data_IF_755130499103
#
_entry.id   IF_755130499103
#
_cell.length_a   1.000
_cell.length_b   1.000
_cell.length_c   1.000
_cell.angle_alpha   90.00
_cell.angle_beta   90.00
_cell.angle_gamma   90.00
#
_symmetry.space_group_name_H-M   'P 1'
#
loop_
_entity.id
_entity.type
_entity.pdbx_description
1 polymer ?
#
# COMPACT_ATOMS: atom_id res chain seq x y z
N UNK A 1 70.06 66.31 0.43
CA UNK A 1 68.07 65.74 -0.01
C UNK A 1 68.24 64.71 0.01
N UNK A 2 67.91 63.67 1.23
CA UNK A 2 67.60 62.39 1.51
C UNK A 2 65.94 62.01 1.02
N UNK A 3 65.65 60.69 0.10
CA UNK A 3 64.88 59.91 0.16
C UNK A 3 64.67 58.86 0.78
N UNK A 4 63.91 59.05 1.81
CA UNK A 4 63.59 57.63 2.69
C UNK A 4 62.07 56.83 1.80
N UNK A 5 62.32 55.66 0.97
CA UNK A 5 61.61 54.78 0.46
C UNK A 5 60.78 54.02 2.19
N UNK A 6 59.92 54.23 2.63
CA UNK A 6 58.85 53.47 3.22
C UNK A 6 58.53 52.08 2.09
N UNK A 7 59.18 51.12 3.00
CA UNK A 7 58.82 49.88 2.43
C UNK A 7 56.98 49.29 3.23
N UNK A 8 56.33 48.98 2.72
CA UNK A 8 54.86 48.57 3.18
C UNK A 8 54.73 46.94 2.94
N UNK A 9 54.79 46.63 4.25
CA UNK A 9 54.33 45.52 3.95
C UNK A 9 53.28 44.78 3.68
N UNK A 10 52.98 44.11 2.81
CA UNK A 10 51.79 43.35 2.60
C UNK A 10 51.12 42.31 3.68
N UNK A 11 50.38 42.59 4.34
CA UNK A 11 49.52 40.95 5.07
C UNK A 11 49.13 40.45 4.07
N UNK A 12 49.40 38.91 4.11
CA UNK A 12 48.81 38.25 2.93
C UNK A 12 47.03 37.85 4.02
N UNK A 13 46.10 37.63 4.40
CA UNK A 13 45.48 37.18 4.95
C UNK A 13 45.09 36.10 3.78
N UNK A 14 45.06 34.99 5.01
CA UNK A 14 44.76 33.47 4.39
C UNK A 14 43.11 33.20 4.59
N UNK A 15 42.42 33.18 3.67
CA UNK A 15 41.19 32.88 3.72
C UNK A 15 40.98 31.51 3.58
N UNK A 16 40.86 31.02 5.01
CA UNK A 16 40.61 29.30 5.00
C UNK A 16 38.92 29.07 4.26
N UNK A 17 38.95 28.44 3.72
CA UNK A 17 37.96 27.81 2.57
C UNK A 17 37.65 26.56 3.40
N UNK A 18 36.53 26.82 4.48
CA UNK A 18 35.44 26.07 5.64
C UNK A 18 34.73 25.38 3.85
N UNK A 19 35.13 23.51 3.98
CA UNK A 19 34.05 22.82 3.21
C UNK A 19 33.44 21.90 3.88
N UNK A 20 32.23 23.17 3.79
CA UNK A 20 31.19 22.04 4.76
C UNK A 20 30.37 20.99 3.90
N UNK A 21 31.33 19.76 4.33
CA UNK A 21 30.19 18.46 3.93
C UNK A 21 28.94 17.98 4.20
N UNK A 22 28.20 18.79 3.45
CA UNK A 22 27.02 18.28 3.51
C UNK A 22 26.36 16.61 3.04
N UNK A 23 26.61 16.04 4.83
CA UNK A 23 26.11 14.39 4.42
C UNK A 23 24.62 14.66 4.28
N UNK A 24 24.06 14.58 2.88
CA UNK A 24 22.84 14.15 2.73
C UNK A 24 22.08 12.47 3.26
N UNK A 25 21.58 12.45 4.25
CA UNK A 25 21.15 11.44 4.99
C UNK A 25 20.31 11.41 4.37
N UNK A 26 20.29 10.31 3.17
CA UNK A 26 19.25 9.51 2.43
C UNK A 26 18.40 8.57 3.11
N UNK A 27 16.99 9.21 3.55
CA UNK A 27 15.77 8.55 4.32
C UNK A 27 15.46 7.89 3.06
N UNK A 28 15.54 6.90 3.00
CA UNK A 28 15.46 5.50 1.87
C UNK A 28 14.06 5.00 2.98
N UNK A 29 12.89 4.49 2.84
CA UNK A 29 12.27 3.41 3.70
C UNK A 29 13.05 2.43 4.58
N UNK A 30 13.42 2.36 5.77
CA UNK A 30 13.73 1.19 6.56
C UNK A 30 13.55 -0.14 5.46
N UNK A 31 14.07 -0.95 5.44
CA UNK A 31 14.10 -1.95 4.94
C UNK A 31 13.84 -3.09 6.34
N UNK A 32 12.76 -3.46 6.86
CA UNK A 32 12.98 -4.05 7.68
C UNK A 32 13.78 -5.73 7.22
N UNK A 33 14.24 -5.82 8.51
CA UNK A 33 15.39 -7.32 8.37
C UNK A 33 14.59 -8.47 9.10
N UNK A 34 14.94 -9.26 8.23
CA UNK A 34 14.80 -10.79 8.64
C UNK A 34 15.53 -11.38 9.39
N UNK A 35 14.93 -11.63 10.43
CA UNK A 35 15.50 -12.35 12.09
C UNK A 35 15.66 -13.75 11.51
N UNK A 36 14.57 -14.69 10.95
CA UNK A 36 15.16 -16.14 11.06
C UNK A 36 13.50 -16.47 10.24
N UNK A 37 13.67 -17.90 9.84
CA UNK A 37 12.45 -17.94 9.21
C UNK A 37 11.52 -18.74 10.47
N UNK A 38 9.90 -18.38 10.46
CA UNK A 38 8.90 -18.50 11.14
C UNK A 38 9.01 -20.15 11.46
N UNK A 39 8.55 -20.95 12.53
CA UNK A 39 9.00 -22.06 12.80
C UNK A 39 7.74 -22.65 12.62
N UNK A 40 6.33 -22.23 12.16
CA UNK A 40 4.92 -22.69 11.94
C UNK A 40 4.43 -21.76 11.08
N UNK A 41 4.61 -21.68 10.14
CA UNK A 41 4.73 -20.47 9.22
C UNK A 41 2.89 -20.48 8.66
N UNK A 42 2.42 -21.83 8.95
CA UNK A 42 0.79 -22.51 8.36
C UNK A 42 0.08 -22.03 9.20
N UNK A 43 0.44 -22.08 10.76
CA UNK A 43 -0.46 -21.90 12.01
C UNK A 43 -0.67 -20.59 11.91
N UNK A 44 0.44 -19.86 11.92
CA UNK A 44 1.07 -18.22 11.65
C UNK A 44 -0.16 -17.87 11.17
N UNK A 45 -0.01 -18.18 9.73
CA UNK A 45 -0.72 -17.48 8.40
C UNK A 45 -2.28 -18.36 8.69
N UNK A 46 -2.52 -18.99 9.57
CA UNK A 46 -4.32 -19.23 9.73
C UNK A 46 -4.48 -17.90 10.99
N UNK A 47 -3.86 -18.01 12.16
CA UNK A 47 -3.91 -16.75 12.78
C UNK A 47 -4.39 -15.61 12.41
N UNK A 48 -3.11 -15.10 11.35
CA UNK A 48 -3.34 -14.07 10.85
C UNK A 48 -4.61 -13.43 9.90
N UNK A 49 -5.11 -14.61 9.16
CA UNK A 49 -6.00 -14.49 8.76
C UNK A 49 -7.73 -14.63 9.41
N UNK A 50 -7.58 -15.08 10.34
CA UNK A 50 -8.85 -15.14 11.51
C UNK A 50 -8.92 -13.67 12.15
N UNK A 51 -7.54 -13.39 12.35
CA UNK A 51 -7.30 -11.82 12.88
C UNK A 51 -7.84 -10.71 12.08
N UNK A 52 -7.37 -11.01 10.76
CA UNK A 52 -7.43 -9.34 10.06
C UNK A 52 -8.86 -9.46 9.20
N UNK A 53 -9.66 -10.62 9.93
CA UNK A 53 -10.87 -11.11 9.18
C UNK A 53 -12.13 -10.39 9.13
N UNK A 54 -13.02 -9.83 7.95
CA UNK A 54 -13.93 -8.69 8.44
C UNK A 54 -15.14 -9.38 9.67
N UNK A 55 -15.40 -8.11 10.57
CA UNK A 55 -16.29 -8.89 11.15
C UNK A 55 -17.73 -8.14 11.39
N UNK A 56 -17.62 -7.44 10.63
CA UNK A 56 -19.51 -6.71 10.64
C UNK A 56 -19.38 -6.08 9.25
N UNK A 57 -20.76 -5.76 8.80
CA UNK A 57 -21.02 -5.29 7.58
C UNK A 57 -20.47 -3.33 7.59
N UNK A 58 -19.77 -2.89 6.57
CA UNK A 58 -19.46 -1.10 7.10
C UNK A 58 -19.30 -0.90 5.81
N UNK A 59 -20.07 0.46 6.33
CA UNK A 59 -19.58 1.42 5.06
C UNK A 59 -18.14 2.36 5.00
N UNK A 60 -17.19 2.69 4.24
CA UNK A 60 -15.98 3.16 4.48
C UNK A 60 -15.78 4.22 3.06
N UNK A 61 -15.93 5.38 3.73
CA UNK A 61 -15.81 6.81 3.26
C UNK A 61 -14.08 7.58 3.03
N UNK A 62 -14.24 7.46 1.67
CA UNK A 62 -12.78 7.71 1.74
C UNK A 62 -12.04 9.34 0.30
N UNK A 63 -11.25 9.47 0.24
CA UNK A 63 -10.78 10.50 -0.78
C UNK A 63 -9.05 9.46 -1.17
N UNK A 64 -9.43 9.90 -2.48
CA UNK A 64 -8.68 9.21 -3.42
C UNK A 64 -7.98 10.19 -4.35
N UNK A 65 -6.87 9.16 -4.67
CA UNK A 65 -5.59 10.01 -5.54
C UNK A 65 -5.10 9.09 -6.50
N UNK A 66 -5.00 9.56 -7.83
CA UNK A 66 -4.61 8.40 -9.17
C UNK A 66 -3.37 9.63 -9.54
N UNK A 67 -2.09 8.84 -9.54
CA UNK A 67 -1.10 9.95 -9.97
C UNK A 67 -0.61 8.56 -11.28
N UNK A 68 -0.64 8.75 -11.94
CA UNK A 68 -0.02 7.68 -13.57
C UNK A 68 0.71 9.15 -14.40
N UNK A 69 1.77 8.83 -15.34
CA UNK A 69 2.44 9.37 -16.14
C UNK A 69 2.88 10.94 -16.10
N UNK A 70 2.73 11.53 -14.83
CA UNK A 70 2.58 12.97 -14.37
C UNK A 70 1.30 13.29 -14.33
N UNK A 71 0.10 12.98 -14.64
CA UNK A 71 -1.31 13.38 -14.55
C UNK A 71 -1.77 13.03 -12.68
N UNK A 72 -2.49 13.94 -12.90
CA UNK A 72 -3.15 13.64 -11.32
C UNK A 72 -4.26 13.69 -11.35
N UNK A 73 -5.75 12.55 -10.81
CA UNK A 73 -7.10 12.77 -10.74
C UNK A 73 -6.96 12.45 -9.44
N UNK A 74 -8.51 12.96 -8.96
CA UNK A 74 -8.75 12.72 -7.84
C UNK A 74 -10.13 12.29 -7.38
N UNK A 75 -10.59 12.10 -6.10
CA UNK A 75 -12.32 12.40 -6.16
C UNK A 75 -12.63 12.16 -4.21
N UNK A 76 -13.63 11.60 -4.62
CA UNK A 76 -14.07 11.08 -3.12
C UNK A 76 -14.77 9.18 -3.65
N UNK A 77 -14.54 8.43 -2.64
CA UNK A 77 -15.31 7.20 -3.23
C UNK A 77 -16.09 6.39 -1.90
N UNK A 78 -16.49 5.10 -1.98
CA UNK A 78 -17.07 4.27 -0.66
C UNK A 78 -17.01 3.15 -1.16
N UNK A 79 -16.09 2.75 -0.20
CA UNK A 79 -16.51 0.98 0.46
C UNK A 79 -17.59 0.58 0.85
N UNK A 80 -18.18 -0.02 0.56
CA UNK A 80 -19.08 -1.69 0.86
C UNK A 80 -18.28 -2.74 1.34
N UNK A 81 -18.62 -3.03 2.56
CA UNK A 81 -17.68 -4.03 2.87
C UNK A 81 -19.07 -4.84 3.52
N UNK A 82 -18.80 -6.27 3.71
CA UNK A 82 -19.01 -7.58 4.00
C UNK A 82 -19.16 -8.55 4.56
N UNK A 83 -19.05 -9.24 5.77
CA UNK A 83 -18.14 -10.86 5.94
C UNK A 83 -18.84 -11.98 5.33
N UNK A 84 -18.60 -12.47 4.83
CA UNK A 84 -16.83 -12.88 5.16
C UNK A 84 -15.80 -12.47 4.56
N UNK A 85 -16.37 -12.06 2.94
CA UNK A 85 -15.48 -11.74 1.47
C UNK A 85 -15.92 -11.41 0.54
N UNK A 86 -17.22 -9.98 1.19
CA UNK A 86 -17.63 -9.08 -0.31
C UNK A 86 -17.33 -7.68 0.15
N UNK A 87 -16.91 -7.05 -0.94
CA UNK A 87 -16.48 -5.46 -1.23
C UNK A 87 -16.96 -5.16 -2.57
N UNK A 88 -17.25 -4.07 -2.31
CA UNK A 88 -17.62 -3.12 -3.41
C UNK A 88 -17.17 -1.84 -3.50
N UNK A 89 -16.55 -1.25 -4.30
CA UNK A 89 -15.66 0.22 -4.26
C UNK A 89 -16.73 0.66 -5.52
N UNK A 90 -16.90 2.23 -5.33
CA UNK A 90 -17.25 2.99 -6.01
C UNK A 90 -16.15 4.31 -5.68
N UNK A 91 -15.72 4.70 -6.90
CA UNK A 91 -14.84 5.98 -6.99
C UNK A 91 -15.67 7.08 -8.03
N UNK A 92 -15.62 8.21 -7.47
CA UNK A 92 -16.31 9.60 -8.19
C UNK A 92 -15.54 10.44 -8.28
N UNK A 93 -15.32 11.49 -9.15
CA UNK A 93 -15.05 12.83 -8.80
C UNK A 93 -15.10 13.72 -8.48
N UNK A 94 -14.86 15.04 -7.46
CA UNK A 94 -14.94 16.04 -7.19
C UNK A 94 -16.56 16.68 -7.59
N UNK A 95 -16.65 16.30 -8.81
CA UNK A 95 -18.18 16.91 -9.40
C UNK A 95 -18.97 15.98 -8.92
N UNK A 96 -19.16 14.57 -8.60
CA UNK A 96 -19.69 13.79 -8.48
C UNK A 96 -20.17 12.75 -9.65
N UNK A 97 -19.21 12.76 -10.63
CA UNK A 97 -19.45 12.00 -11.86
C UNK A 97 -18.60 10.40 -11.24
N UNK A 98 -19.47 9.57 -11.72
CA UNK A 98 -18.99 7.89 -11.44
C UNK A 98 -17.56 8.21 -12.84
N UNK A 99 -16.49 7.75 -11.46
CA UNK A 99 -15.26 6.88 -12.49
C UNK A 99 -15.25 5.59 -12.38
N UNK A 100 -15.60 4.82 -11.84
CA UNK A 100 -15.56 3.01 -11.34
C UNK A 100 -16.91 2.87 -10.52
N UNK A 101 -17.34 1.53 -10.72
CA UNK A 101 -17.33 0.76 -10.03
C UNK A 101 -16.82 -0.46 -9.82
N UNK A 102 -16.43 -1.49 -8.59
CA UNK A 102 -15.71 -2.59 -8.52
C UNK A 102 -16.49 -3.50 -7.67
N UNK A 103 -16.67 -4.57 -7.88
CA UNK A 103 -17.04 -5.30 -6.58
C UNK A 103 -15.72 -6.61 -6.52
N UNK A 104 -15.46 -7.03 -5.25
CA UNK A 104 -14.89 -8.21 -5.24
C UNK A 104 -15.53 -9.43 -4.26
N UNK A 105 -15.41 -10.11 -4.72
CA UNK A 105 -16.42 -11.62 -4.06
C UNK A 105 -15.64 -12.42 -3.94
N UNK A 106 -15.09 -12.75 -2.84
CA UNK A 106 -14.26 -14.01 -2.77
C UNK A 106 -12.89 -13.30 -3.30
N UNK A 107 -12.51 -14.32 -4.42
CA UNK A 107 -11.38 -14.22 -4.85
C UNK A 107 -11.37 -13.54 -6.40
N UNK A 108 -12.88 -13.37 -6.50
CA UNK A 108 -13.68 -12.82 -7.64
C UNK A 108 -13.42 -11.14 -8.29
N UNK A 109 -13.01 -10.66 -8.34
CA UNK A 109 -12.35 -9.05 -9.00
C UNK A 109 -14.04 -8.63 -10.37
N UNK A 110 -15.07 -8.02 -9.84
CA UNK A 110 -16.33 -7.65 -11.04
C UNK A 110 -16.19 -6.23 -11.67
N UNK A 111 -16.16 -6.38 -12.50
CA UNK A 111 -15.96 -4.84 -13.00
C UNK A 111 -17.49 -4.99 -14.08
N UNK A 112 -17.80 -3.85 -14.15
CA UNK A 112 -18.68 -3.33 -15.74
C UNK A 112 -17.86 -3.20 -16.87
N UNK A 113 -18.47 -3.63 -17.89
CA UNK A 113 -18.11 -4.15 -19.40
C UNK A 113 -17.38 -2.65 -19.73
N UNK A 114 -16.29 -2.56 -20.11
CA UNK A 114 -15.15 -1.32 -20.42
C UNK A 114 -15.28 -0.37 -19.33
N UNK A 115 -14.57 -0.73 -18.02
CA UNK A 115 -14.47 -0.24 -16.66
C UNK A 115 -13.38 -0.17 -17.26
N UNK A 116 -11.96 0.44 -16.26
CA UNK A 116 -10.60 0.96 -16.31
C UNK A 116 -10.29 0.25 -15.39
N UNK A 117 -9.86 -0.94 -15.62
CA UNK A 117 -9.57 -1.99 -15.13
C UNK A 117 -7.95 -1.54 -14.42
N UNK A 118 -7.44 -1.09 -14.86
CA UNK A 118 -6.17 -0.83 -14.42
C UNK A 118 -5.89 0.71 -13.15
N UNK A 119 -6.90 0.98 -12.88
CA UNK A 119 -7.01 1.96 -11.93
C UNK A 119 -6.67 1.30 -10.63
N UNK A 120 -7.40 -0.24 -10.36
CA UNK A 120 -7.00 -0.54 -9.15
C UNK A 120 -6.06 -1.80 -9.14
N UNK A 121 -5.42 -1.65 -8.04
CA UNK A 121 -5.14 -3.05 -7.32
C UNK A 121 -5.10 -4.31 -8.53
N UNK A 122 -4.59 -5.11 -8.77
CA UNK A 122 -5.04 -6.71 -9.12
C UNK A 122 -5.47 -7.01 -7.91
N UNK A 123 -6.46 -8.82 -8.35
CA UNK A 123 -7.34 -9.16 -7.17
C UNK A 123 -6.49 -10.00 -5.95
N UNK A 124 -5.10 -10.11 -6.33
CA UNK A 124 -3.85 -10.78 -5.46
C UNK A 124 -3.85 -9.58 -4.02
N UNK A 125 -3.72 -8.32 -4.12
CA UNK A 125 -3.64 -7.27 -3.63
C UNK A 125 -4.95 -6.71 -3.19
N UNK A 126 -5.92 -6.77 -3.74
CA UNK A 126 -7.12 -6.15 -3.10
C UNK A 126 -7.63 -6.49 -1.71
N UNK A 127 -8.00 -7.54 -1.22
CA UNK A 127 -7.99 -7.66 -0.08
C UNK A 127 -6.86 -6.91 0.92
N UNK A 128 -5.85 -6.76 0.36
CA UNK A 128 -4.80 -5.87 1.26
C UNK A 128 -4.71 -4.52 1.45
N UNK A 129 -5.59 -4.16 0.73
CA UNK A 129 -6.23 -2.57 0.65
C UNK A 129 -7.17 -2.30 1.58
N UNK A 130 -7.53 -3.38 2.22
CA UNK A 130 -8.94 -3.27 3.01
C UNK A 130 -8.09 -3.42 4.72
N UNK A 131 -6.93 -4.23 4.33
CA UNK A 131 -6.05 -4.83 5.58
C UNK A 131 -6.67 -6.18 6.02
N UNK A 132 -6.88 -6.43 5.42
CA UNK A 132 -7.50 -8.17 5.02
C UNK A 132 -6.41 -9.45 4.63
N UNK A 133 -5.54 -9.43 5.33
CA UNK A 133 -5.09 -10.91 4.84
C UNK A 133 -5.52 -12.50 4.59
N UNK A 134 -5.55 -12.36 2.87
CA UNK A 134 -7.07 -12.95 2.33
C UNK A 134 -5.63 -13.53 1.07
N UNK A 135 -4.92 -14.19 1.36
CA UNK A 135 -4.59 -14.81 -0.15
C UNK A 135 -5.32 -15.85 -1.05
N UNK A 136 -5.16 -15.68 -1.91
CA UNK A 136 -6.07 -16.06 -3.21
C UNK A 136 -6.21 -17.69 -2.92
N UNK A 137 -7.15 -18.38 -2.98
CA UNK A 137 -6.83 -19.52 -2.79
C UNK A 137 -5.99 -20.32 -3.84
N UNK A 138 -5.48 -20.04 -5.00
CA UNK A 138 -5.05 -20.90 -6.25
C UNK A 138 -3.51 -20.54 -5.16
N UNK A 139 -3.35 -19.27 -4.49
CA UNK A 139 -1.88 -19.13 -4.34
C UNK A 139 -1.47 -20.33 -2.83
N UNK A 140 -0.23 -20.74 -3.27
CA UNK A 140 0.54 -21.72 -2.05
C UNK A 140 1.34 -20.87 -1.27
N UNK A 141 1.32 -21.61 -0.04
CA UNK A 141 2.06 -20.91 1.06
C UNK A 141 3.49 -21.70 0.62
N UNK A 142 4.49 -20.96 0.58
CA UNK A 142 5.83 -21.39 0.49
C UNK A 142 6.98 -21.14 1.98
N UNK A 143 6.62 -20.47 2.45
CA UNK A 143 7.32 -19.93 3.83
C UNK A 143 7.17 -18.62 4.56
N UNK A 144 7.71 -18.49 5.64
CA UNK A 144 7.34 -17.24 6.51
C UNK A 144 8.88 -17.12 7.07
N UNK A 145 8.69 -15.78 7.45
CA UNK A 145 9.73 -15.07 7.77
C UNK A 145 9.47 -14.47 9.53
N UNK A 146 10.17 -14.21 10.28
CA UNK A 146 10.37 -13.23 11.36
C UNK A 146 11.34 -12.11 10.85
N UNK A 147 10.70 -11.07 11.31
CA UNK A 147 11.12 -9.77 10.67
C UNK A 147 11.13 -8.74 12.09
N UNK A 148 12.48 -7.95 12.43
CA UNK A 148 12.54 -7.12 13.11
C UNK A 148 11.37 -6.29 13.97
N UNK A 149 11.01 -5.78 15.01
CA UNK A 149 9.55 -4.86 15.38
C UNK A 149 8.52 -6.15 14.97
N UNK A 150 8.55 -6.93 15.70
CA UNK A 150 7.46 -8.52 15.92
C UNK A 150 6.42 -8.41 14.34
N UNK A 151 7.51 -7.84 13.76
CA UNK A 151 6.79 -8.26 12.39
C UNK A 151 6.80 -9.40 11.49
N UNK A 152 5.81 -10.01 10.77
CA UNK A 152 5.98 -11.15 10.32
C UNK A 152 5.66 -11.21 8.74
N UNK A 153 6.32 -11.61 7.96
CA UNK A 153 6.04 -11.83 6.43
C UNK A 153 5.53 -13.56 6.06
N UNK A 154 4.80 -13.54 4.68
CA UNK A 154 4.18 -14.46 4.66
C UNK A 154 4.53 -14.54 3.41
N UNK A 155 5.15 -15.86 2.94
CA UNK A 155 4.96 -15.72 1.41
C UNK A 155 4.54 -17.31 0.86
N UNK A 156 3.77 -16.63 -0.66
CA UNK A 156 3.16 -16.81 -1.36
C UNK A 156 3.90 -17.44 -2.87
N UNK A 157 3.40 -18.02 -3.39
CA UNK A 157 3.53 -18.38 -5.03
C UNK A 157 2.26 -18.51 -5.61
N UNK A 158 2.00 -17.91 -6.58
CA UNK A 158 0.84 -18.15 -7.69
C UNK A 158 1.14 -19.04 -8.76
N UNK A 159 0.26 -19.56 -9.59
CA UNK A 159 0.24 -20.80 -10.47
C UNK A 159 1.20 -19.87 -11.63
N UNK A 160 1.20 -18.87 -11.83
CA UNK A 160 2.33 -18.06 -13.14
C UNK A 160 3.83 -17.94 -12.75
N UNK A 161 3.86 -18.14 -11.46
CA UNK A 161 5.66 -18.29 -10.83
C UNK A 161 5.85 -17.04 -10.09
N UNK A 162 4.68 -15.74 -10.11
CA UNK A 162 4.75 -14.45 -9.67
C UNK A 162 4.48 -14.86 -7.85
N UNK A 163 5.00 -14.28 -6.85
CA UNK A 163 5.66 -14.47 -5.89
C UNK A 163 4.58 -13.49 -5.02
N UNK A 164 3.95 -13.21 -4.04
CA UNK A 164 3.23 -12.80 -3.10
C UNK A 164 3.56 -12.49 -1.54
N UNK A 165 3.81 -11.37 -1.76
CA UNK A 165 4.57 -11.43 0.03
C UNK A 165 3.57 -10.04 0.65
N UNK A 166 3.09 -11.03 1.80
CA UNK A 166 2.51 -10.36 3.00
C UNK A 166 2.85 -9.71 4.29
N UNK A 167 3.48 -8.95 4.62
CA UNK A 167 3.83 -7.90 5.52
C UNK A 167 2.64 -8.19 7.17
N UNK A 168 3.33 -7.88 8.20
CA UNK A 168 1.96 -7.71 9.28
C UNK A 168 2.82 -7.88 10.65
N UNK A 169 2.68 -6.28 11.06
CA UNK A 169 3.19 -6.27 12.41
C UNK A 169 1.76 -5.77 13.39
N UNK A 170 1.88 -6.12 14.80
CA UNK A 170 0.95 -6.27 15.89
C UNK A 170 -0.41 -7.24 15.31
N UNK A 171 -0.21 -7.82 14.25
CA UNK A 171 -1.61 -8.86 13.71
C UNK A 171 -1.88 -8.19 12.95
N UNK A 172 -1.35 -6.85 12.36
CA UNK A 172 -2.26 -6.01 11.20
C UNK A 172 -1.46 -6.14 9.74
N UNK A 173 -1.99 -6.08 8.88
CA UNK A 173 -1.66 -5.95 7.34
C UNK A 173 -0.59 -4.47 7.13
N UNK A 174 0.48 -4.20 7.12
CA UNK A 174 1.17 -3.51 6.53
C UNK A 174 1.68 -3.06 5.02
N UNK A 175 2.09 -3.72 4.71
CA UNK A 175 2.20 -4.71 3.07
C UNK A 175 1.58 -5.35 2.51
N UNK A 176 1.57 -5.46 1.32
CA UNK A 176 1.24 -6.82 0.45
C UNK A 176 2.22 -6.28 -0.65
N UNK A 177 2.99 -7.20 -1.30
CA UNK A 177 3.79 -6.58 -2.47
C UNK A 177 3.88 -8.27 -3.28
N UNK A 178 3.97 -7.84 -4.73
CA UNK A 178 3.41 -8.58 -6.08
C UNK A 178 4.96 -8.14 -6.59
N UNK A 179 5.98 -10.05 -6.69
CA UNK A 179 7.55 -9.97 -6.84
C UNK A 179 7.16 -10.75 -7.83
N UNK A 180 8.34 -10.44 -8.78
CA UNK A 180 9.37 -11.48 -10.01
C UNK A 180 10.39 -11.61 -9.78
N UNK A 181 11.18 -12.63 -9.38
CA UNK A 181 11.90 -12.79 -8.27
C UNK A 181 12.14 -12.08 -7.13
N UNK A 182 13.56 -10.72 -7.35
CA UNK A 182 13.65 -10.29 -6.19
C UNK A 182 13.12 -9.00 -6.80
N UNK A 183 12.49 -8.44 -7.85
CA UNK A 183 12.03 -7.06 -8.13
C UNK A 183 10.55 -6.98 -7.81
N UNK A 184 10.15 -5.99 -6.80
CA UNK A 184 8.81 -5.78 -6.82
C UNK A 184 8.27 -5.18 -8.17
N UNK A 185 7.29 -5.78 -8.17
CA UNK A 185 6.31 -5.37 -9.81
C UNK A 185 5.27 -4.46 -9.05
N UNK A 186 4.62 -5.01 -7.94
CA UNK A 186 3.42 -3.85 -7.69
C UNK A 186 3.50 -4.23 -6.07
N UNK A 187 3.00 -3.47 -5.31
CA UNK A 187 2.64 -2.93 -3.82
C UNK A 187 1.71 -2.62 -3.44
N UNK A 188 0.98 -2.54 -2.17
CA UNK A 188 0.18 -2.09 -1.19
C UNK A 188 0.93 -1.22 0.31
N UNK A 189 0.96 -0.43 0.37
CA UNK A 189 1.38 -0.46 1.83
C UNK A 189 0.18 0.34 2.81
N UNK A 190 -0.03 -0.04 4.00
CA UNK A 190 -1.30 1.01 5.04
C UNK A 190 -0.62 1.62 5.89
N UNK A 191 -1.32 1.99 6.34
CA UNK A 191 -1.28 3.31 7.71
C UNK A 191 -2.50 2.59 8.26
N UNK A 192 -2.38 2.02 9.62
CA UNK A 192 -3.41 1.68 10.58
C UNK A 192 -3.40 2.25 12.12
N UNK A 193 -4.00 3.13 12.11
CA UNK A 193 -4.25 3.63 13.96
C UNK A 193 -4.62 2.41 14.41
N UNK A 194 -3.95 2.74 15.83
CA UNK A 194 -4.22 1.55 17.00
C UNK A 194 -5.61 1.45 17.29
N UNK A 195 -6.42 0.28 17.46
CA UNK A 195 -7.45 -0.11 17.23
C UNK A 195 -8.67 0.09 16.27
N UNK A 196 -8.25 0.13 15.18
CA UNK A 196 -8.96 0.97 13.80
C UNK A 196 -8.99 -0.94 13.18
N UNK A 197 -9.87 -0.85 13.15
CA UNK A 197 -10.25 -2.62 12.36
C UNK A 197 -9.99 -2.10 10.69
N UNK A 198 -9.95 -0.66 9.85
CA UNK A 198 -9.34 -0.90 8.87
C UNK A 198 -8.36 0.53 8.83
N UNK A 199 -7.36 0.27 7.43
CA UNK A 199 -6.92 1.44 7.94
C UNK A 199 -7.08 2.92 7.50
N UNK A 200 -6.06 3.91 8.05
CA UNK A 200 -6.51 5.40 7.88
C UNK A 200 -5.81 5.71 6.19
N UNK A 201 -5.15 4.77 5.90
CA UNK A 201 -3.89 5.09 4.35
C UNK A 201 -3.82 3.62 3.94
N UNK A 202 -3.88 3.65 2.13
CA UNK A 202 -3.32 2.38 1.72
C UNK A 202 -3.01 3.39 0.04
N UNK A 203 -1.87 3.02 -0.07
CA UNK A 203 -0.65 3.22 -1.41
C UNK A 203 -0.75 2.18 -2.16
N UNK A 204 -1.44 1.74 -3.17
CA UNK A 204 -0.93 1.04 -4.20
C UNK A 204 -0.19 1.69 -5.08
N UNK A 205 0.65 1.28 -5.44
CA UNK A 205 1.74 1.07 -6.43
C UNK A 205 1.94 0.25 -7.80
N UNK A 206 2.41 0.24 -8.96
CA UNK A 206 2.07 -0.30 -9.76
C UNK A 206 3.68 0.46 -10.46
N UNK A 207 4.83 -0.18 -10.06
CA UNK A 207 6.23 0.07 -10.46
C UNK A 207 6.48 -0.24 -12.14
N UNK A 208 5.97 -1.13 -12.84
CA UNK A 208 5.69 -1.26 -14.13
C UNK A 208 4.94 0.00 -15.09
N UNK A 209 4.15 0.13 -14.55
CA UNK A 209 3.37 1.17 -15.23
C UNK A 209 3.62 2.61 -14.54
N UNK A 210 4.46 2.94 -13.69
CA UNK A 210 4.05 4.30 -12.98
C UNK A 210 3.24 4.97 -12.56
N UNK A 211 2.44 4.15 -12.10
CA UNK A 211 0.95 4.31 -11.14
C UNK A 211 1.07 3.92 -9.97
N UNK A 212 0.29 5.57 -9.50
CA UNK A 212 0.54 5.12 -8.05
C UNK A 212 -1.30 5.48 -7.44
N UNK A 213 -2.14 4.43 -7.00
CA UNK A 213 -3.15 5.02 -6.23
C UNK A 213 -2.96 5.01 -4.87
N UNK A 214 -3.89 6.39 -4.06
CA UNK A 214 -3.63 6.56 -3.09
C UNK A 214 -5.09 7.05 -2.16
N UNK A 215 -5.29 5.89 -1.33
CA UNK A 215 -6.83 5.97 -0.73
C UNK A 215 -6.55 6.41 0.73
N UNK A 216 -7.35 7.29 1.05
CA UNK A 216 -7.46 8.17 2.68
C UNK A 216 -8.58 8.29 3.11
N UNK A 217 -8.95 7.28 4.14
CA UNK A 217 -10.41 7.13 4.94
C UNK A 217 -10.82 8.44 5.14
N UNK A 218 -11.71 8.36 5.57
CA UNK A 218 -12.62 9.71 5.61
C UNK A 218 -13.36 9.14 7.22
N UNK A 219 -14.08 8.71 6.84
CA UNK A 219 -15.36 7.51 7.61
C UNK A 219 -15.19 6.20 7.81
N UNK A 220 -15.73 5.58 8.86
CA UNK A 220 -16.39 4.39 8.87
C UNK A 220 -17.72 4.40 9.96
N UNK A 221 -18.86 3.76 8.88
CA UNK A 221 -19.98 3.22 9.35
C UNK A 221 -20.38 2.13 9.33
N UNK A 222 -21.14 1.73 10.85
CA UNK A 222 -21.52 0.61 10.66
C UNK A 222 -22.75 0.47 9.60
N UNK A 223 -23.15 -0.87 9.23
CA UNK A 223 -24.26 -0.86 8.77
C UNK A 223 -24.88 -3.16 8.58
N UNK A 224 -25.94 -2.88 8.94
CA UNK A 224 -26.66 -3.93 8.80
C UNK A 224 -26.21 -4.93 7.73
N UNK A 225 -26.66 -4.93 6.80
CA UNK A 225 -26.37 -5.63 5.34
C UNK A 225 -26.46 -4.76 4.04
N UNK A 226 -26.52 -4.79 3.05
CA UNK A 226 -26.61 -4.51 1.93
C UNK A 226 -27.42 -5.57 0.93
N UNK A 227 -28.27 -4.91 -0.16
CA UNK A 227 -28.89 -5.39 -1.49
C UNK A 227 -27.83 -6.00 -1.86
N UNK A 228 -27.91 -7.71 -1.81
CA UNK A 228 -27.42 -8.62 -3.27
C UNK A 228 -27.04 -8.01 -4.13
N UNK A 229 -27.66 -7.15 -4.88
CA UNK A 229 -27.60 -7.03 -5.88
C UNK A 229 -26.47 -6.20 -6.65
N UNK A 230 -25.76 -5.29 -5.14
CA UNK A 230 -24.59 -4.11 -5.37
C UNK A 230 -23.13 -4.88 -5.61
N UNK A 231 -23.69 -6.66 -5.10
CA UNK A 231 -21.80 -7.33 -5.80
C UNK A 231 -21.42 -8.02 -7.21
N UNK A 232 -23.21 -7.50 -8.10
CA UNK A 232 -22.72 -7.55 -9.43
C UNK A 232 -23.16 -6.59 -10.11
N UNK A 233 -21.39 -5.49 -10.28
CA UNK A 233 -21.86 -3.91 -11.30
C UNK A 233 -22.00 -4.19 -12.34
N UNK A 234 -21.39 -5.67 -12.95
CA UNK A 234 -21.52 -5.81 -14.68
C UNK A 234 -23.66 -5.80 -14.81
N UNK A 235 -24.20 -6.03 -13.99
CA UNK A 235 -25.80 -5.78 -14.28
C UNK A 235 -26.55 -4.59 -14.20
N UNK A 236 -25.83 -3.20 -13.61
CA UNK A 236 -26.05 -1.80 -13.36
C UNK A 236 -25.89 -0.84 -14.65
#
# INVERSE_FOLDING_TARGET
MRCEQKAQFRRFTRAGVAVFVVAAVSCGPARTLVIGPLADPVGAARAAAVGTSLKAASRVEFRWILNEAGSRVGGVGVARIEPPSRARLDLFLDNGEGVLSAALVDDELRLPHGAPEDILPPVELMWGTLGVFRPLRSARLVGGDELDGDARRYRYASGDGVAIHYELQDGLVRAVEMLDGASVLQSVRLVTAEGEGYPVEATYRNRVEFRELKITRTAVLPSDSFDPSIWDPRQQ
#
